data_IF_295529640751
#
_entry.id   IF_295529640751
#
_cell.length_a   1.000
_cell.length_b   1.000
_cell.length_c   1.000
_cell.angle_alpha   90.00
_cell.angle_beta   90.00
_cell.angle_gamma   90.00
#
_symmetry.space_group_name_H-M   'P 1'
#
loop_
_entity.id
_entity.type
_entity.pdbx_description
1 polymer ?
#
# COMPACT_ATOMS: atom_id res chain seq x y z
N UNK A 1 -1.66 0.71 -10.51
CA UNK A 1 -0.66 -0.12 -12.05
C UNK A 1 -1.64 1.38 -13.19
N UNK A 2 -2.80 1.29 -13.36
CA UNK A 2 -3.23 1.97 -14.01
C UNK A 2 -2.76 3.59 -14.59
N UNK A 3 -2.62 4.34 -13.62
CA UNK A 3 -2.08 5.70 -13.60
C UNK A 3 -0.83 5.64 -14.57
N UNK A 4 0.35 4.43 -14.30
CA UNK A 4 1.42 4.25 -14.82
C UNK A 4 1.47 3.89 -16.39
N UNK A 5 1.00 2.46 -16.96
CA UNK A 5 0.82 1.98 -17.86
C UNK A 5 0.13 2.32 -18.80
N UNK A 6 -1.37 2.58 -18.27
CA UNK A 6 -2.27 2.96 -19.51
C UNK A 6 -2.57 4.53 -19.84
N UNK A 7 -2.10 5.38 -19.03
CA UNK A 7 -1.95 6.81 -19.21
C UNK A 7 -0.92 6.95 -19.59
N UNK A 8 -1.80 8.30 -20.49
CA UNK A 8 -0.41 9.18 -21.13
C UNK A 8 0.23 10.33 -19.85
N UNK A 9 0.00 9.83 -18.90
CA UNK A 9 0.37 11.15 -17.97
C UNK A 9 2.21 10.94 -18.05
N UNK A 10 2.84 9.71 -17.67
CA UNK A 10 4.09 9.90 -17.29
C UNK A 10 4.67 10.48 -18.37
N UNK A 11 4.32 9.70 -20.00
CA UNK A 11 5.25 9.97 -21.05
C UNK A 11 5.13 12.06 -21.48
N UNK A 12 3.99 12.32 -20.84
CA UNK A 12 3.70 13.88 -21.62
C UNK A 12 4.73 14.91 -20.35
N UNK A 13 4.88 14.39 -18.99
CA UNK A 13 5.21 14.79 -17.97
C UNK A 13 6.95 15.37 -18.34
N UNK A 14 7.68 13.83 -18.46
CA UNK A 14 8.71 13.71 -18.81
C UNK A 14 9.20 14.57 -19.89
N UNK A 15 8.10 14.47 -21.39
CA UNK A 15 8.32 15.11 -22.14
C UNK A 15 8.52 16.69 -22.11
N UNK A 16 7.59 17.36 -21.08
CA UNK A 16 7.48 18.56 -20.69
C UNK A 16 8.44 19.10 -19.60
N UNK A 17 9.62 17.92 -18.96
CA UNK A 17 10.42 18.87 -18.20
C UNK A 17 11.89 18.61 -19.23
N UNK A 18 11.99 17.44 -20.09
CA UNK A 18 13.12 17.09 -20.75
C UNK A 18 12.88 17.03 -22.14
N UNK A 19 12.58 17.10 -22.32
CA UNK A 19 12.97 17.48 -24.20
C UNK A 19 11.41 18.22 -24.83
N UNK A 20 10.58 19.11 -24.04
CA UNK A 20 9.68 19.83 -24.59
C UNK A 20 10.00 21.84 -24.32
N UNK A 21 9.57 22.12 -25.26
CA UNK A 21 10.14 23.50 -25.53
C UNK A 21 9.83 24.50 -24.19
N UNK A 22 9.27 23.95 -23.09
CA UNK A 22 8.87 24.32 -21.19
C UNK A 22 10.51 24.19 -20.98
N UNK A 23 11.54 23.09 -21.37
CA UNK A 23 13.07 22.58 -20.51
C UNK A 23 13.29 24.17 -20.11
N UNK A 24 13.72 24.80 -21.27
CA UNK A 24 14.60 25.84 -20.75
C UNK A 24 14.10 27.43 -19.71
N UNK A 25 12.91 27.27 -19.10
CA UNK A 25 12.76 28.48 -18.21
C UNK A 25 11.68 29.34 -19.10
N UNK A 26 11.21 30.46 -18.08
CA UNK A 26 9.91 31.03 -18.65
C UNK A 26 9.44 31.63 -19.74
N UNK A 27 8.06 31.24 -19.81
CA UNK A 27 6.95 31.64 -20.75
C UNK A 27 7.68 31.28 -22.37
N UNK A 28 7.54 30.15 -22.58
CA UNK A 28 7.61 29.54 -24.20
C UNK A 28 6.73 30.24 -24.70
N UNK A 29 6.82 31.01 -25.75
CA UNK A 29 5.14 31.54 -27.02
C UNK A 29 4.80 30.26 -27.02
N UNK A 30 4.32 29.48 -26.80
CA UNK A 30 4.06 28.12 -27.52
C UNK A 30 3.51 27.31 -26.58
N UNK A 31 2.38 26.02 -26.00
CA UNK A 31 2.46 25.23 -25.58
C UNK A 31 3.29 24.34 -24.92
N UNK A 32 3.91 24.04 -23.75
CA UNK A 32 4.62 22.89 -23.33
C UNK A 32 4.51 21.80 -23.75
N UNK A 33 3.41 21.28 -24.71
CA UNK A 33 3.12 20.36 -25.22
C UNK A 33 3.23 20.05 -26.81
N UNK A 34 3.81 21.75 -27.10
CA UNK A 34 3.43 21.62 -28.98
C UNK A 34 4.54 20.62 -29.11
N UNK A 35 4.45 20.04 -30.56
CA UNK A 35 5.61 18.69 -30.54
C UNK A 35 5.29 17.47 -30.09
N UNK A 36 4.93 17.43 -28.92
CA UNK A 36 4.56 16.03 -28.14
C UNK A 36 4.13 15.02 -29.23
N UNK A 37 3.37 15.02 -29.84
CA UNK A 37 2.89 14.09 -30.58
C UNK A 37 4.38 13.45 -31.67
N UNK A 38 4.54 14.69 -32.50
CA UNK A 38 5.60 14.27 -33.62
C UNK A 38 6.87 13.85 -32.65
N UNK A 39 7.01 13.88 -30.94
CA UNK A 39 8.02 13.17 -30.73
C UNK A 39 7.97 11.82 -30.11
N UNK A 40 6.49 11.72 -30.05
CA UNK A 40 5.97 10.18 -29.32
C UNK A 40 5.68 9.10 -30.57
N UNK A 41 6.01 9.58 -31.20
CA UNK A 41 5.76 8.54 -32.88
C UNK A 41 7.13 8.26 -33.05
N UNK A 42 7.25 6.77 -33.70
CA UNK A 42 8.42 6.66 -34.24
C UNK A 42 8.00 6.25 -35.59
N UNK A 43 9.67 6.45 -36.52
CA UNK A 43 9.34 6.40 -38.45
C UNK A 43 9.39 5.06 -39.15
N UNK A 44 8.83 4.56 -39.39
CA UNK A 44 9.16 3.14 -40.06
C UNK A 44 8.88 3.46 -41.65
N UNK A 45 9.69 3.05 -42.29
CA UNK A 45 9.65 2.96 -43.74
C UNK A 45 9.63 1.69 -44.56
N UNK A 46 8.33 1.78 -45.63
CA UNK A 46 7.63 1.35 -46.03
C UNK A 46 8.43 0.05 -46.86
N UNK A 47 9.29 0.38 -47.19
CA UNK A 47 10.30 -0.21 -47.93
C UNK A 47 11.38 -1.37 -47.30
N UNK A 48 11.03 -1.46 -45.80
CA UNK A 48 11.44 -2.16 -44.82
C UNK A 48 10.66 -3.05 -44.65
N UNK A 49 8.98 -3.30 -44.97
CA UNK A 49 8.50 -4.27 -45.12
C UNK A 49 9.00 -5.68 -45.83
N UNK A 50 8.66 -6.86 -44.89
CA UNK A 50 9.04 -8.22 -45.05
C UNK A 50 8.08 -8.96 -46.38
N UNK A 51 6.43 -8.36 -45.87
CA UNK A 51 5.67 -8.34 -47.47
C UNK A 51 5.06 -6.99 -48.13
N UNK A 52 5.63 -7.26 -49.25
CA UNK A 52 5.21 -6.10 -50.32
C UNK A 52 3.86 -6.00 -50.42
N UNK A 53 3.31 -7.49 -50.36
CA UNK A 53 2.09 -7.18 -50.72
C UNK A 53 0.76 -6.80 -50.08
N UNK A 54 1.05 -6.33 -48.43
CA UNK A 54 0.06 -4.95 -47.91
C UNK A 54 0.10 -3.74 -48.18
N UNK A 55 1.35 -3.51 -49.49
CA UNK A 55 1.66 -2.09 -49.80
C UNK A 55 0.60 -1.51 -50.82
N UNK A 56 0.10 -2.88 -51.59
CA UNK A 56 -0.44 -2.36 -52.46
C UNK A 56 -1.72 -1.69 -52.75
N UNK A 57 -2.71 -1.08 -51.62
CA UNK A 57 -2.90 -0.17 -51.45
C UNK A 57 -3.26 1.08 -50.86
N UNK A 58 -1.49 1.89 -50.97
CA UNK A 58 -1.46 2.64 -50.01
C UNK A 58 -0.54 3.84 -51.03
N UNK A 59 -0.94 4.66 -51.94
CA UNK A 59 -0.89 5.50 -52.58
C UNK A 59 0.64 6.46 -52.31
N UNK A 60 1.89 5.69 -53.10
CA UNK A 60 3.20 6.22 -52.89
C UNK A 60 3.72 6.90 -51.49
N UNK A 61 3.23 6.39 -50.32
CA UNK A 61 3.68 6.30 -49.13
C UNK A 61 5.21 5.56 -48.92
N UNK A 62 6.34 6.71 -48.70
CA UNK A 62 7.63 6.29 -48.22
C UNK A 62 7.62 5.86 -46.78
N UNK A 63 7.29 6.56 -46.31
CA UNK A 63 7.20 6.35 -44.45
C UNK A 63 5.86 6.40 -43.79
N UNK A 64 5.91 5.41 -42.68
CA UNK A 64 4.44 5.88 -42.16
C UNK A 64 5.08 5.79 -40.11
N UNK A 65 4.03 6.31 -39.61
CA UNK A 65 4.58 7.03 -38.18
C UNK A 65 3.46 5.88 -37.28
N UNK A 66 3.97 5.11 -36.27
CA UNK A 66 3.49 4.64 -35.31
C UNK A 66 3.62 5.38 -33.71
N UNK A 67 3.20 4.63 -32.94
CA UNK A 67 3.07 4.72 -31.61
C UNK A 67 3.87 4.21 -30.55
N UNK A 68 5.75 5.00 -30.55
CA UNK A 68 6.77 3.95 -30.01
C UNK A 68 8.04 4.70 -29.91
N UNK A 69 8.70 4.11 -28.77
CA UNK A 69 10.06 4.75 -28.68
C UNK A 69 10.63 4.26 -28.91
N UNK A 70 11.39 4.14 -30.80
CA UNK A 70 12.43 3.61 -31.68
C UNK A 70 13.09 4.40 -32.14
N UNK A 71 14.43 3.60 -32.06
CA UNK A 71 15.18 4.34 -33.57
C UNK A 71 14.17 4.14 -35.11
N UNK A 72 14.87 5.35 -36.13
CA UNK A 72 14.26 5.34 -37.32
C UNK A 72 15.09 4.16 -38.05
N UNK A 73 16.75 4.20 -37.69
CA UNK A 73 17.50 3.55 -39.04
C UNK A 73 17.33 1.80 -38.20
N UNK A 74 17.39 0.93 -37.00
CA UNK A 74 17.89 0.10 -36.37
C UNK A 74 16.50 -0.16 -36.13
N UNK A 75 15.35 0.31 -36.17
CA UNK A 75 13.97 -0.16 -35.39
C UNK A 75 14.02 -0.62 -33.78
N UNK A 76 15.43 -0.79 -33.30
CA UNK A 76 15.23 -0.89 -31.87
C UNK A 76 15.20 -0.06 -30.99
N UNK A 77 14.93 -0.46 -29.56
CA UNK A 77 14.49 0.43 -28.38
C UNK A 77 15.41 1.47 -28.22
N UNK A 78 14.75 2.85 -28.37
CA UNK A 78 15.89 4.02 -27.72
C UNK A 78 15.91 4.05 -26.39
N UNK A 79 16.84 4.28 -26.15
CA UNK A 79 17.34 5.06 -24.51
C UNK A 79 16.12 6.11 -24.21
N UNK A 80 15.52 6.78 -24.75
CA UNK A 80 13.80 7.06 -24.33
C UNK A 80 12.96 6.48 -23.85
N UNK A 81 12.78 5.25 -24.45
CA UNK A 81 12.24 3.82 -24.24
C UNK A 81 12.56 3.65 -22.93
N UNK A 82 13.48 3.24 -22.66
CA UNK A 82 14.23 2.62 -20.92
C UNK A 82 13.88 3.99 -20.04
N UNK A 83 13.97 5.00 -20.44
CA UNK A 83 14.25 6.41 -19.40
C UNK A 83 12.56 6.44 -18.73
N UNK A 84 11.68 6.62 -20.07
CA UNK A 84 10.16 5.97 -19.99
C UNK A 84 9.59 4.80 -18.74
N UNK A 85 10.61 3.63 -19.14
CA UNK A 85 9.81 2.61 -18.51
C UNK A 85 10.50 2.96 -16.74
N UNK A 86 11.61 2.96 -16.89
CA UNK A 86 12.55 3.30 -15.48
C UNK A 86 11.40 4.19 -14.56
N UNK A 87 11.10 5.67 -15.13
CA UNK A 87 10.33 6.48 -14.59
C UNK A 87 8.93 6.35 -14.14
N UNK A 88 8.53 4.76 -15.02
CA UNK A 88 6.84 4.60 -14.86
C UNK A 88 7.16 3.31 -13.66
N UNK A 89 7.62 2.57 -13.33
CA UNK A 89 8.39 1.59 -12.50
C UNK A 89 8.97 2.44 -11.20
N UNK A 90 9.23 3.51 -11.42
CA UNK A 90 9.92 4.56 -9.84
C UNK A 90 8.59 4.99 -9.38
N UNK A 91 7.39 5.81 -10.24
CA UNK A 91 6.26 5.99 -10.02
C UNK A 91 5.39 4.99 -9.39
N UNK A 92 5.31 4.04 -10.20
CA UNK A 92 4.56 2.71 -9.10
C UNK A 92 4.82 2.55 -7.89
N UNK A 93 6.25 2.19 -7.98
CA UNK A 93 6.56 1.96 -6.43
C UNK A 93 6.44 3.03 -5.47
N UNK A 94 7.10 4.32 -6.15
CA UNK A 94 6.30 5.51 -4.85
C UNK A 94 4.56 5.95 -4.47
N UNK A 95 3.87 5.52 -5.69
CA UNK A 95 2.61 5.53 -5.22
C UNK A 95 2.22 4.48 -4.47
N UNK A 96 2.69 3.26 -4.62
CA UNK A 96 2.24 2.31 -3.89
C UNK A 96 2.83 2.48 -2.24
N UNK A 97 4.14 2.84 -2.12
CA UNK A 97 4.39 3.48 -0.86
C UNK A 97 3.65 4.42 0.05
N UNK A 98 3.41 5.31 -0.87
CA UNK A 98 2.20 6.26 -0.32
C UNK A 98 0.75 6.11 -0.18
N UNK A 99 0.24 5.29 -0.79
CA UNK A 99 -1.17 4.07 -0.31
C UNK A 99 -1.13 3.49 0.95
N UNK A 100 0.59 2.62 1.00
CA UNK A 100 0.87 1.78 2.22
C UNK A 100 0.67 2.52 3.04
N UNK A 101 1.22 3.71 3.77
CA UNK A 101 1.39 4.92 4.56
C UNK A 101 0.13 5.42 4.85
N UNK A 102 -0.37 5.61 3.65
CA UNK A 102 -1.97 6.07 4.20
C UNK A 102 -3.04 5.27 4.81
N UNK A 103 -2.83 3.91 3.84
CA UNK A 103 -3.36 3.01 4.81
C UNK A 103 -2.88 2.22 6.26
N UNK A 104 -1.62 2.21 6.57
CA UNK A 104 -1.01 2.17 8.00
C UNK A 104 -1.49 3.50 8.96
N UNK A 105 -2.14 4.55 8.43
CA UNK A 105 -1.94 5.48 8.83
C UNK A 105 -3.30 5.93 9.80
N UNK A 106 -4.52 5.15 8.80
CA UNK A 106 -5.92 4.89 8.54
C UNK A 106 -6.15 3.49 10.33
N UNK A 107 -5.28 2.84 9.83
CA UNK A 107 -5.40 1.48 10.42
C UNK A 107 -4.67 2.41 12.35
N UNK A 108 -4.21 3.26 12.21
CA UNK A 108 -3.71 3.89 13.49
C UNK A 108 -4.95 4.82 14.40
N UNK A 109 -5.68 5.34 12.79
CA UNK A 109 -6.69 6.21 14.01
C UNK A 109 -7.71 5.24 14.11
N UNK A 110 -8.16 4.17 13.23
CA UNK A 110 -9.34 3.47 13.48
C UNK A 110 -8.74 1.66 13.64
N UNK A 111 -7.84 1.95 15.12
CA UNK A 111 -7.68 0.65 15.30
C UNK A 111 -8.82 -0.37 15.35
N UNK A 112 -9.18 -1.55 14.54
CA UNK A 112 -10.31 -2.75 13.77
C UNK A 112 -10.56 -3.17 15.72
N UNK A 113 -9.76 -2.86 17.00
CA UNK A 113 -10.37 -3.06 17.62
C UNK A 113 -10.79 -2.33 18.89
N UNK A 114 -11.93 -1.55 19.11
CA UNK A 114 -12.14 -0.54 20.03
C UNK A 114 -11.40 -0.48 21.29
N UNK A 115 -10.74 0.46 21.98
CA UNK A 115 -10.09 0.50 23.30
C UNK A 115 -11.61 -0.34 24.22
N UNK A 116 -12.88 0.24 23.95
CA UNK A 116 -13.52 -0.21 25.12
C UNK A 116 -13.50 -1.96 24.99
N UNK A 117 -13.45 -2.72 24.17
CA UNK A 117 -13.27 -4.35 24.21
C UNK A 117 -11.66 -4.33 24.68
N UNK A 118 -10.72 -4.02 24.44
CA UNK A 118 -9.68 -4.38 25.21
C UNK A 118 -9.79 -4.13 26.96
N UNK A 119 -10.30 -3.14 27.34
CA UNK A 119 -10.25 -2.68 29.04
C UNK A 119 -11.33 -3.55 29.36
N UNK A 120 -12.59 -3.92 28.84
CA UNK A 120 -13.57 -4.79 29.37
C UNK A 120 -13.14 -6.40 29.43
N UNK A 121 -11.99 -6.89 28.27
CA UNK A 121 -11.40 -8.25 28.27
C UNK A 121 -9.75 -8.03 29.63
N UNK A 122 -9.58 -7.55 29.31
CA UNK A 122 -8.72 -6.76 30.41
C UNK A 122 -9.25 -7.08 31.86
N UNK A 123 -10.02 -6.43 32.21
CA UNK A 123 -11.36 -6.43 33.08
C UNK A 123 -11.74 -7.70 33.65
N UNK A 124 -12.08 -8.44 32.30
CA UNK A 124 -12.84 -10.17 32.94
C UNK A 124 -11.81 -10.86 33.65
N UNK A 125 -10.27 -10.94 32.76
CA UNK A 125 -9.26 -11.55 33.12
C UNK A 125 -8.56 -11.48 34.81
N UNK A 126 -8.57 -9.70 34.92
CA UNK A 126 -8.45 -9.70 36.37
C UNK A 126 -9.24 -10.02 37.38
N UNK A 127 -10.44 -10.11 36.94
CA UNK A 127 -11.66 -10.90 37.99
C UNK A 127 -11.15 -12.13 38.11
N UNK A 128 -10.91 -13.09 36.81
CA UNK A 128 -10.66 -14.40 36.97
C UNK A 128 -9.51 -14.83 37.52
N UNK A 129 -8.42 -13.91 37.58
CA UNK A 129 -7.26 -14.08 38.13
C UNK A 129 -7.33 -14.22 39.68
N UNK A 130 -8.11 -12.92 40.36
CA UNK A 130 -8.48 -12.81 41.53
C UNK A 130 -9.13 -13.47 42.18
N UNK A 131 -9.69 -14.40 41.36
CA UNK A 131 -10.61 -15.60 42.33
C UNK A 131 -9.81 -16.90 41.77
N UNK A 132 -9.24 -16.79 41.19
CA UNK A 132 -8.16 -18.11 41.33
C UNK A 132 -6.96 -17.70 42.45
N UNK A 133 -6.28 -16.33 42.76
CA UNK A 133 -5.90 -16.69 43.54
C UNK A 133 -6.56 -16.87 44.76
N UNK A 134 -7.69 -16.39 45.42
CA UNK A 134 -8.52 -16.34 46.30
C UNK A 134 -8.90 -17.98 47.06
N UNK A 135 -9.39 -18.67 46.07
CA UNK A 135 -9.55 -20.09 45.52
C UNK A 135 -8.18 -20.65 45.99
N UNK A 136 -7.09 -20.27 45.46
CA UNK A 136 -5.67 -21.09 46.50
C UNK A 136 -5.21 -21.00 47.46
N UNK A 137 -6.12 -19.33 47.89
CA UNK A 137 -5.32 -19.51 49.14
C UNK A 137 -6.31 -19.72 49.75
N UNK A 138 -7.83 -20.15 49.73
CA UNK A 138 -9.08 -20.80 50.22
C UNK A 138 -8.25 -22.57 50.44
N UNK A 139 -7.86 -23.16 49.30
CA UNK A 139 -7.46 -24.37 49.50
C UNK A 139 -5.76 -24.47 50.26
N UNK A 140 -5.28 -23.36 50.77
CA UNK A 140 -4.30 -23.53 51.41
C UNK A 140 -4.40 -22.96 52.99
N UNK A 141 -5.47 -23.20 53.24
CA UNK A 141 -6.11 -23.07 54.76
C UNK A 141 -6.35 -23.89 55.36
N UNK A 142 -5.69 -24.26 56.18
CA UNK A 142 -5.64 -25.96 57.08
C UNK A 142 -7.32 -25.75 57.73
N UNK A 143 -8.09 -26.68 57.41
CA UNK A 143 -9.60 -26.64 57.97
C UNK A 143 -9.20 -26.59 59.63
N UNK A 144 -9.60 -25.09 60.24
CA UNK A 144 -9.99 -25.36 61.86
C UNK A 144 -10.65 -25.94 62.57
N UNK A 145 -10.07 -27.21 63.46
CA UNK A 145 -10.66 -27.89 63.94
C UNK A 145 -11.96 -27.44 64.63
N UNK A 146 -13.28 -28.24 64.74
CA UNK A 146 -14.57 -27.75 65.33
C UNK A 146 -14.58 -27.30 67.03
N UNK A 147 -15.06 -26.20 67.16
CA UNK A 147 -14.67 -25.47 68.87
C UNK A 147 -15.19 -26.92 69.85
N UNK A 148 -14.41 -27.22 70.86
CA UNK A 148 -14.68 -28.44 71.85
C UNK A 148 -15.62 -27.83 72.79
N UNK A 149 -16.42 -28.05 73.15
CA UNK A 149 -17.72 -27.37 74.21
C UNK A 149 -17.08 -28.08 75.66
N UNK A 150 -16.37 -27.34 76.54
CA UNK A 150 -16.27 -27.63 77.79
C UNK A 150 -17.15 -27.62 79.08
N UNK A 151 -17.15 -28.54 79.52
CA UNK A 151 -18.49 -28.62 80.69
C UNK A 151 -18.30 -27.79 81.65
N UNK A 152 -19.30 -27.24 81.83
CA UNK A 152 -19.50 -26.21 83.29
C UNK A 152 -19.81 -27.08 84.25
N UNK A 153 -19.25 -27.58 85.37
CA UNK A 153 -19.45 -28.24 86.45
C UNK A 153 -19.95 -26.95 87.50
N UNK A 154 -20.96 -27.21 87.93
CA UNK A 154 -21.77 -26.19 89.08
C UNK A 154 -22.00 -27.13 90.37
N UNK A 155 -22.10 -26.22 91.88
CA UNK A 155 -21.72 -27.22 92.61
C UNK A 155 -22.93 -28.03 93.73
N UNK A 156 -22.82 -28.84 94.32
CA UNK A 156 -24.42 -29.43 95.20
C UNK A 156 -24.66 -28.19 96.54
N UNK A 157 -25.93 -28.33 96.47
CA UNK A 157 -26.41 -27.89 97.36
C UNK A 157 -26.96 -28.60 98.48
N UNK A 158 -27.26 -29.13 99.79
CA UNK A 158 -27.07 -29.62 100.96
C UNK A 158 -28.34 -28.57 101.15
N UNK A 159 -29.82 -29.05 101.75
CA UNK A 159 -30.06 -28.45 102.97
C UNK A 159 -32.08 -29.28 103.61
N UNK A 160 -31.78 -30.08 104.36
CA UNK A 160 -33.46 -30.43 105.12
C UNK A 160 -33.55 -31.84 104.38
#
# INVERSE_FOLDING_TARGET
MIIAFTSEFIPRVVYKYRYGPCRDGARPKVDCLAGYVNHSLSVFHTKDFQDPVKTEGSENVTECRYRDYRNALDYNFSEQFWILLAIRLAFLILFEHVALLIKLVAAWFVPDVPQSVKNKVLEEKYRGLQEKLGCRQAGLRPRAPPPTSAPTSSPKSTDV
#
